data_IF_670418083674
#
_entry.id   IF_670418083674
#
_cell.length_a   1.000
_cell.length_b   1.000
_cell.length_c   1.000
_cell.angle_alpha   90.00
_cell.angle_beta   90.00
_cell.angle_gamma   90.00
#
_symmetry.space_group_name_H-M   'P 1'
#
loop_
_entity.id
_entity.type
_entity.pdbx_description
1 polymer ?
#
# COMPACT_ATOMS: atom_id res chain seq x y z
N UNK A 1 -18.37 14.01 9.36
CA UNK A 1 -17.42 13.98 9.41
C UNK A 1 -16.98 12.52 9.19
N UNK A 2 -16.17 13.17 7.37
CA UNK A 2 -16.04 12.03 6.47
C UNK A 2 -15.50 10.92 7.45
N UNK A 3 -15.24 9.33 7.36
CA UNK A 3 -14.56 8.07 7.77
C UNK A 3 -12.85 8.63 7.68
N UNK A 4 -12.39 8.98 8.42
CA UNK A 4 -10.78 8.73 8.56
C UNK A 4 -10.95 7.35 8.62
N UNK A 5 -10.92 6.59 7.50
CA UNK A 5 -10.28 5.10 7.48
C UNK A 5 -9.15 4.77 8.03
N UNK A 6 -9.28 3.83 8.85
CA UNK A 6 -8.19 3.42 10.28
C UNK A 6 -6.45 3.46 9.92
N UNK A 7 -6.21 3.92 8.86
CA UNK A 7 -4.52 4.77 8.81
C UNK A 7 -4.71 5.58 9.65
N UNK A 8 -3.41 5.01 10.36
CA UNK A 8 -2.53 6.48 11.01
C UNK A 8 -1.49 7.82 9.97
N UNK A 9 -1.37 8.89 10.80
CA UNK A 9 -0.54 9.68 9.96
C UNK A 9 0.23 9.09 9.29
N UNK A 10 1.06 8.28 9.90
CA UNK A 10 2.48 7.78 9.65
C UNK A 10 2.13 6.57 7.95
N UNK A 11 1.34 6.18 8.26
CA UNK A 11 0.73 5.16 7.43
C UNK A 11 0.39 6.03 5.92
N UNK A 12 -0.89 6.88 6.63
CA UNK A 12 -1.36 7.82 5.14
C UNK A 12 0.38 8.66 4.34
N UNK A 13 1.53 8.71 5.14
CA UNK A 13 2.74 9.33 4.77
C UNK A 13 3.44 8.38 3.62
N UNK A 14 3.36 7.12 4.21
CA UNK A 14 3.62 6.35 3.31
C UNK A 14 3.12 6.07 2.00
N UNK A 15 1.58 5.80 1.86
CA UNK A 15 0.66 5.98 0.60
C UNK A 15 1.01 7.20 0.04
N UNK A 16 1.24 8.54 0.00
CA UNK A 16 1.93 9.74 -0.14
C UNK A 16 3.02 9.17 -1.15
N UNK A 17 4.20 8.81 -0.32
CA UNK A 17 5.34 8.10 -0.79
C UNK A 17 5.17 7.61 -2.07
N UNK A 18 3.97 6.79 -2.42
CA UNK A 18 3.87 5.96 -3.20
C UNK A 18 3.66 6.57 -4.35
N UNK A 19 2.20 7.17 -4.26
CA UNK A 19 1.82 8.65 -5.42
C UNK A 19 2.82 8.86 -5.68
N UNK A 20 3.65 9.77 -5.00
CA UNK A 20 4.57 10.60 -5.55
C UNK A 20 5.70 9.47 -6.28
N UNK A 21 6.13 8.57 -6.12
CA UNK A 21 6.69 8.21 -6.59
C UNK A 21 5.98 7.56 -7.67
N UNK A 22 5.17 6.69 -8.02
CA UNK A 22 4.37 6.90 -9.26
C UNK A 22 4.63 7.92 -10.37
N UNK A 23 3.92 8.95 -9.92
CA UNK A 23 3.80 10.29 -10.08
C UNK A 23 5.39 10.75 -11.28
N UNK A 24 6.22 10.47 -10.41
CA UNK A 24 7.68 10.61 -10.96
C UNK A 24 7.86 9.69 -11.61
N UNK A 25 7.96 8.42 -11.14
CA UNK A 25 8.29 7.33 -12.47
C UNK A 25 7.37 7.15 -14.14
N UNK A 26 6.12 7.54 -13.28
CA UNK A 26 5.36 7.60 -14.97
C UNK A 26 5.52 8.74 -16.23
N UNK A 27 6.35 9.65 -15.33
CA UNK A 27 6.66 10.83 -16.19
C UNK A 27 7.90 10.53 -17.05
N UNK A 28 9.09 9.82 -16.71
CA UNK A 28 9.96 9.37 -17.08
C UNK A 28 9.75 8.74 -18.67
N UNK A 29 10.74 9.14 -19.53
CA UNK A 29 10.99 8.19 -20.90
C UNK A 29 11.11 6.38 -20.55
N UNK A 30 9.54 5.97 -20.98
CA UNK A 30 9.91 4.38 -20.60
C UNK A 30 11.16 4.01 -21.41
N UNK A 31 12.30 3.46 -21.44
CA UNK A 31 13.06 2.74 -21.58
C UNK A 31 13.03 1.03 -22.42
N UNK A 32 11.77 0.69 -21.18
CA UNK A 32 11.79 -0.37 -21.93
C UNK A 32 9.76 -0.84 -20.99
N UNK A 33 9.07 -1.91 -22.04
CA UNK A 33 8.16 -2.06 -21.74
C UNK A 33 7.22 -2.41 -20.44
N UNK A 34 8.00 -3.29 -19.92
CA UNK A 34 8.14 -3.92 -18.38
C UNK A 34 8.10 -2.82 -17.18
N UNK A 35 8.78 -2.06 -17.45
CA UNK A 35 8.85 -1.24 -16.35
C UNK A 35 7.75 -0.76 -15.57
N UNK A 36 6.96 -0.47 -16.44
CA UNK A 36 5.69 0.09 -16.26
C UNK A 36 5.03 -0.87 -15.26
N UNK A 37 5.04 -2.17 -15.53
CA UNK A 37 4.24 -3.29 -14.88
C UNK A 37 4.89 -3.65 -13.52
N UNK A 38 6.52 -3.68 -13.57
CA UNK A 38 7.24 -4.03 -12.47
C UNK A 38 7.05 -3.04 -11.68
N UNK A 39 7.21 -1.95 -11.82
CA UNK A 39 6.84 -0.67 -10.60
C UNK A 39 5.47 -0.68 -10.64
N UNK A 40 4.51 -0.99 -11.13
CA UNK A 40 3.08 -0.91 -10.34
C UNK A 40 2.90 -2.44 -9.31
N UNK A 41 3.37 -3.34 -10.27
CA UNK A 41 3.26 -4.44 -8.92
C UNK A 41 3.96 -4.21 -7.33
N UNK A 42 5.34 -3.60 -7.56
CA UNK A 42 5.89 -3.59 -6.26
C UNK A 42 5.26 -2.33 -5.76
N UNK A 43 4.64 -0.98 -6.00
CA UNK A 43 3.55 -0.32 -5.26
C UNK A 43 2.73 -1.02 -4.86
N UNK A 44 1.90 -1.98 -5.83
CA UNK A 44 0.93 -2.48 -4.62
C UNK A 44 1.57 -3.44 -3.99
N UNK A 45 2.01 -4.17 -4.07
CA UNK A 45 2.66 -4.97 -2.67
C UNK A 45 3.17 -3.73 -1.49
N UNK A 46 3.60 -3.02 -1.44
CA UNK A 46 4.16 -1.73 -0.56
C UNK A 46 2.78 -1.22 -0.20
N UNK A 47 1.91 -0.75 -0.92
CA UNK A 47 0.39 -0.40 -0.38
C UNK A 47 -0.11 -1.49 -0.01
N UNK A 48 -0.08 -3.07 0.15
CA UNK A 48 -0.88 -4.07 0.68
C UNK A 48 -0.40 -3.74 1.84
N UNK A 49 1.23 -3.79 1.78
CA UNK A 49 1.73 -4.23 3.55
C UNK A 49 0.81 -3.36 4.23
N UNK A 50 1.26 -1.80 4.40
CA UNK A 50 0.51 -1.28 4.75
C UNK A 50 -1.04 -1.26 5.13
N UNK A 51 -1.69 -0.90 4.46
CA UNK A 51 -3.06 -1.78 4.18
C UNK A 51 -3.41 -2.75 5.32
N UNK A 52 -2.58 -3.47 4.71
CA UNK A 52 -3.26 -5.29 5.75
C UNK A 52 -2.91 -4.72 7.23
N UNK A 53 -2.33 -3.42 7.64
CA UNK A 53 -1.48 -3.00 9.07
C UNK A 53 -2.70 -2.51 9.60
N UNK A 54 -3.79 -1.73 8.87
CA UNK A 54 -4.88 -1.42 9.29
C UNK A 54 -5.79 -2.28 9.14
N UNK A 55 -5.71 -2.86 8.35
CA UNK A 55 -7.08 -4.14 8.66
C UNK A 55 -6.86 -5.21 9.72
N UNK A 56 -5.85 -5.53 9.86
CA UNK A 56 -5.39 -6.25 11.21
C UNK A 56 -5.67 -5.64 12.29
N UNK A 57 -5.44 -4.21 12.39
CA UNK A 57 -5.92 -3.70 13.64
C UNK A 57 -7.79 -3.12 14.14
N UNK A 58 -8.32 -2.96 12.33
CA UNK A 58 -9.65 -3.16 12.70
C UNK A 58 -10.54 -3.97 13.21
N UNK A 59 -10.11 -4.99 12.24
CA UNK A 59 -10.80 -6.31 12.58
C UNK A 59 -9.89 -7.53 12.77
N UNK A 60 -9.40 -7.47 13.95
CA UNK A 60 -8.23 -8.46 14.21
C UNK A 60 -8.39 -9.93 13.82
N UNK A 61 -10.10 -10.30 14.61
CA UNK A 61 -10.81 -11.41 14.81
C UNK A 61 -10.47 -12.32 12.91
N UNK A 62 -10.78 -11.34 11.78
CA UNK A 62 -11.50 -11.25 10.83
C UNK A 62 -10.10 -11.76 9.52
N UNK A 63 -9.14 -11.21 9.65
CA UNK A 63 -8.08 -10.96 9.20
C UNK A 63 -6.53 -11.65 9.73
N UNK A 64 -6.15 -12.74 9.12
CA UNK A 64 -5.25 -14.01 9.52
C UNK A 64 -4.48 -13.74 9.67
N UNK A 65 -3.38 -13.66 10.78
CA UNK A 65 -2.00 -13.68 10.82
C UNK A 65 -1.34 -14.45 9.59
N UNK A 66 0.30 -14.70 9.81
CA UNK A 66 1.21 -15.74 8.78
C UNK A 66 0.95 -16.94 9.12
N UNK A 67 0.62 -16.89 10.57
CA UNK A 67 0.68 -18.36 11.74
C UNK A 67 -1.14 -19.17 11.34
N UNK A 68 -1.70 -17.93 10.76
CA UNK A 68 -3.48 -18.36 10.69
C UNK A 68 -4.30 -18.21 11.92
N UNK A 69 -3.94 -17.53 12.38
CA UNK A 69 -3.92 -17.15 13.62
C UNK A 69 -4.83 -15.67 13.95
N UNK A 70 -5.91 -15.44 14.48
CA UNK A 70 -6.22 -13.81 14.84
C UNK A 70 -5.29 -13.25 15.53
N UNK A 71 -5.51 -11.70 15.67
CA UNK A 71 -4.58 -10.96 16.42
C UNK A 71 -5.41 -10.70 17.57
#
# INVERSE_FOLDING_TARGET
MEARVGLTDEELALFAFVKEFWQGFSALPQLHPADVEEVAFHLHALSRIVGMRAAHRAHPDVIPNRSGTPI
#
